data_IF_095028768436
#
_entry.id   IF_095028768436
#
_cell.length_a   1.000
_cell.length_b   1.000
_cell.length_c   1.000
_cell.angle_alpha   90.00
_cell.angle_beta   90.00
_cell.angle_gamma   90.00
#
_symmetry.space_group_name_H-M   'P 1'
#
loop_
_entity.id
_entity.type
_entity.pdbx_description
1 polymer ?
#
# COMPACT_ATOMS: atom_id res chain seq x y z
N UNK A 1 -12.75 15.48 -0.25
CA UNK A 1 -13.07 15.04 -1.64
C UNK A 1 -13.99 13.82 -1.29
N UNK A 2 -14.80 13.05 -2.25
CA UNK A 2 -15.32 12.14 -2.08
C UNK A 2 -14.82 10.67 -2.20
N UNK A 3 -12.93 10.52 -2.12
CA UNK A 3 -12.32 9.26 -2.44
C UNK A 3 -12.49 8.37 -0.85
N UNK A 4 -12.81 6.95 -1.28
CA UNK A 4 -12.78 5.86 -0.07
C UNK A 4 -10.94 6.18 -0.21
N UNK A 5 -10.58 5.15 1.50
CA UNK A 5 -9.63 5.07 1.21
C UNK A 5 -9.50 3.58 2.26
N UNK A 6 -9.05 2.76 1.63
CA UNK A 6 -9.01 1.23 2.65
C UNK A 6 -7.72 1.04 2.62
N UNK A 7 -7.02 -0.07 3.63
CA UNK A 7 -5.68 -0.18 3.68
C UNK A 7 -6.18 -2.17 4.16
N UNK A 8 -5.55 -2.89 3.37
CA UNK A 8 -5.39 -4.51 3.80
C UNK A 8 -4.03 -4.45 4.23
N UNK A 9 -3.67 -4.53 5.60
CA UNK A 9 -2.54 -5.21 6.41
C UNK A 9 -2.20 -6.28 6.43
N UNK A 10 -2.94 -7.34 5.63
CA UNK A 10 -2.66 -8.62 5.18
C UNK A 10 -4.01 -9.42 5.21
N UNK A 11 -3.20 -10.69 4.39
CA UNK A 11 -4.19 -11.63 4.17
C UNK A 11 -4.67 -12.75 4.87
N UNK A 12 -3.99 -12.92 6.26
CA UNK A 12 -4.18 -13.57 7.09
C UNK A 12 -5.53 -14.55 7.66
N UNK A 13 -6.61 -13.16 7.72
CA UNK A 13 -7.74 -13.51 8.28
C UNK A 13 -8.41 -14.07 7.08
N UNK A 14 -9.62 -15.05 7.08
CA UNK A 14 -9.97 -15.60 6.60
C UNK A 14 -11.43 -14.95 5.89
N UNK A 15 -11.67 -14.18 6.44
CA UNK A 15 -13.10 -12.92 6.53
C UNK A 15 -12.49 -11.30 5.87
N UNK A 16 -11.17 -11.72 4.94
CA UNK A 16 -10.45 -10.40 4.85
C UNK A 16 -11.44 -9.56 3.31
N UNK A 17 -11.82 -10.86 2.20
CA UNK A 17 -12.98 -10.32 1.23
C UNK A 17 -13.87 -9.85 1.97
N UNK A 18 -14.58 -10.52 2.98
CA UNK A 18 -16.29 -10.17 3.41
C UNK A 18 -15.93 -8.75 3.85
N UNK A 19 -15.16 -8.45 4.81
CA UNK A 19 -14.78 -7.37 5.62
C UNK A 19 -14.05 -6.40 4.29
N UNK A 20 -13.55 -6.45 3.41
CA UNK A 20 -13.34 -5.68 2.44
C UNK A 20 -14.70 -5.13 1.32
N UNK A 21 -15.98 -6.24 0.98
CA UNK A 21 -17.05 -6.17 0.43
C UNK A 21 -17.66 -5.30 1.34
N UNK A 22 -17.99 -5.60 2.89
CA UNK A 22 -18.75 -4.97 3.75
C UNK A 22 -18.63 -2.88 3.69
N UNK A 23 -17.10 -2.97 3.30
CA UNK A 23 -16.32 -1.44 3.42
C UNK A 23 -16.60 -0.88 2.34
N UNK A 24 -16.78 -1.70 0.91
CA UNK A 24 -17.28 -1.04 -0.29
C UNK A 24 -18.58 -0.87 -0.34
N UNK A 25 -19.63 -1.81 0.06
CA UNK A 25 -20.95 -1.24 0.75
C UNK A 25 -21.43 0.01 1.31
N UNK A 26 -20.49 -0.48 2.50
CA UNK A 26 -20.63 1.28 2.97
C UNK A 26 -20.10 2.92 2.32
N UNK A 27 -18.91 2.44 1.77
CA UNK A 27 -18.33 4.06 0.85
C UNK A 27 -19.20 4.17 -0.20
N UNK A 28 -20.12 2.97 -0.36
CA UNK A 28 -20.91 3.39 -1.94
C UNK A 28 -22.22 3.70 -1.12
N UNK A 29 -22.68 3.99 0.05
CA UNK A 29 -23.55 4.41 0.78
C UNK A 29 -23.34 6.29 1.07
N UNK A 30 -21.80 6.56 0.65
CA UNK A 30 -20.93 7.89 1.10
C UNK A 30 -21.09 8.58 -0.11
N UNK A 31 -21.28 7.66 -1.56
CA UNK A 31 -21.39 8.07 -2.58
C UNK A 31 -19.70 8.51 -3.41
N UNK A 32 -18.59 7.84 -2.82
CA UNK A 32 -17.43 7.82 -3.16
C UNK A 32 -17.40 7.93 -4.40
N UNK A 33 -16.54 8.67 -5.05
CA UNK A 33 -16.10 8.82 -6.63
C UNK A 33 -15.10 8.21 -7.15
N UNK A 34 -14.12 8.06 -6.06
CA UNK A 34 -12.69 6.96 -6.31
C UNK A 34 -12.77 6.25 -4.95
N UNK A 35 -11.77 5.15 -5.52
CA UNK A 35 -10.73 4.08 -3.89
C UNK A 35 -9.27 4.65 -4.05
N UNK A 36 -8.43 4.55 -2.95
CA UNK A 36 -7.61 4.20 -2.87
C UNK A 36 -7.73 3.02 -2.26
N UNK A 37 -6.97 1.44 -2.45
CA UNK A 37 -6.88 0.88 -2.15
C UNK A 37 -4.98 0.21 -1.33
N UNK A 38 -4.95 0.60 -0.33
CA UNK A 38 -3.71 0.23 0.18
C UNK A 38 -2.63 -1.03 0.72
N UNK A 39 -2.20 -1.42 0.02
CA UNK A 39 -1.18 -2.78 0.19
C UNK A 39 0.25 -2.70 0.65
N UNK A 40 0.77 -1.48 0.91
CA UNK A 40 2.10 -1.12 0.90
C UNK A 40 2.01 -1.37 2.85
N UNK A 41 3.32 -2.49 2.76
CA UNK A 41 3.86 -3.13 3.59
C UNK A 41 2.85 -4.40 4.01
N UNK A 42 1.83 -5.09 3.43
CA UNK A 42 1.39 -5.77 3.65
C UNK A 42 2.00 -7.25 2.72
N UNK A 43 2.42 -8.41 3.79
CA UNK A 43 3.56 -9.53 3.82
C UNK A 43 2.31 -10.44 2.73
N UNK A 44 1.58 -10.02 2.83
CA UNK A 44 0.56 -11.13 2.13
C UNK A 44 -0.59 -12.09 2.87
N UNK A 45 -0.81 -13.49 2.57
CA UNK A 45 -1.61 -14.32 3.41
C UNK A 45 -2.31 -15.17 2.42
N UNK A 46 -3.40 -15.02 2.78
CA UNK A 46 -4.31 -16.61 2.15
C UNK A 46 -4.29 -16.23 0.89
N UNK A 47 -3.84 -17.61 -0.18
CA UNK A 47 -4.48 -17.13 -1.64
C UNK A 47 -5.94 -16.82 -1.65
N UNK A 48 -6.91 -17.92 -1.30
CA UNK A 48 -8.37 -17.37 -1.26
C UNK A 48 -8.80 -16.35 -1.11
N UNK A 49 -8.04 -15.68 0.25
CA UNK A 49 -8.64 -14.48 0.24
C UNK A 49 -8.11 -12.85 -1.10
N UNK A 50 -7.04 -12.92 -1.58
CA UNK A 50 -6.46 -12.32 -2.27
C UNK A 50 -7.19 -12.81 -3.55
N UNK A 51 -7.81 -14.22 -4.18
CA UNK A 51 -8.34 -14.13 -5.14
C UNK A 51 -10.00 -13.23 -5.09
N UNK A 52 -10.48 -13.66 -3.99
CA UNK A 52 -11.85 -12.91 -3.87
C UNK A 52 -11.75 -11.56 -3.61
N UNK A 53 -10.38 -10.68 -3.20
CA UNK A 53 -10.16 -9.73 -2.51
C UNK A 53 -10.37 -8.96 -4.30
N UNK A 54 -9.81 -9.73 -5.19
CA UNK A 54 -8.97 -8.95 -6.65
C UNK A 54 -10.34 -9.23 -7.47
N UNK A 55 -11.83 -10.53 -6.85
CA UNK A 55 -12.76 -10.54 -7.20
C UNK A 55 -13.74 -9.17 -7.29
N UNK A 56 -13.82 -8.58 -6.45
CA UNK A 56 -14.67 -7.62 -5.92
C UNK A 56 -14.33 -6.78 -6.86
N UNK A 57 -13.34 -6.39 -7.46
CA UNK A 57 -13.08 -5.10 -8.36
C UNK A 57 -13.02 -5.79 -10.26
N UNK A 58 -12.93 -7.42 -10.58
CA UNK A 58 -13.06 -7.96 -11.75
C UNK A 58 -14.18 -8.18 -11.97
N UNK A 59 -14.94 -8.02 -13.15
CA UNK A 59 -15.77 -8.93 -13.93
C UNK A 59 -15.85 -9.68 -15.02
N UNK A 60 -14.06 -10.27 -14.93
CA UNK A 60 -14.04 -11.12 -15.72
C UNK A 60 -12.02 -11.31 -16.21
N UNK A 61 -11.84 -12.14 -16.51
CA UNK A 61 -10.14 -12.65 -16.72
C UNK A 61 -9.83 -13.29 -15.56
N UNK A 62 -8.34 -13.36 -16.04
CA UNK A 62 -7.69 -14.69 -15.05
C UNK A 62 -7.34 -13.89 -13.59
N UNK A 63 -7.00 -14.12 -12.62
CA UNK A 63 -6.76 -13.27 -11.31
C UNK A 63 -5.46 -13.57 -11.16
N UNK A 64 -4.62 -15.03 -10.88
CA UNK A 64 -3.51 -16.16 -10.92
C UNK A 64 -3.67 -17.00 -11.66
N UNK A 65 -3.02 -17.45 -11.89
CA UNK A 65 -2.27 -18.79 -12.47
C UNK A 65 -1.25 -19.61 -11.16
N UNK A 66 -1.26 -20.63 -10.83
CA UNK A 66 -0.51 -21.92 -9.93
C UNK A 66 -0.30 -22.69 -11.06
N UNK A 67 1.77 -22.54 -11.18
CA UNK A 67 2.23 -24.10 -11.69
C UNK A 67 3.19 -24.71 -10.74
N UNK A 68 3.09 -25.94 -10.84
CA UNK A 68 3.58 -26.99 -9.86
C UNK A 68 4.59 -27.55 -10.53
N UNK A 69 5.33 -28.31 -9.90
CA UNK A 69 6.44 -29.42 -10.97
C UNK A 69 5.73 -30.27 -12.06
N UNK A 70 4.51 -30.60 -11.50
CA UNK A 70 3.36 -31.20 -12.35
C UNK A 70 2.67 -30.86 -12.88
N UNK A 71 1.84 -31.14 -13.95
CA UNK A 71 0.72 -30.11 -14.87
C UNK A 71 -0.34 -30.35 -14.04
N UNK A 72 -0.41 -31.95 -12.91
CA UNK A 72 -2.04 -32.31 -12.25
C UNK A 72 -2.15 -30.59 -11.16
N UNK A 73 -1.19 -29.85 -10.96
CA UNK A 73 -1.34 -28.82 -9.99
C UNK A 73 -1.12 -28.02 -10.25
N UNK A 74 -1.65 -27.52 -11.63
CA UNK A 74 -1.71 -26.99 -12.22
C UNK A 74 -3.12 -25.60 -12.19
N UNK A 75 -3.31 -24.94 -11.56
CA UNK A 75 -4.86 -23.75 -11.12
C UNK A 75 -4.68 -22.82 -11.84
N UNK A 76 -6.03 -22.34 -12.41
CA UNK A 76 -6.35 -20.94 -12.66
C UNK A 76 -7.26 -20.62 -12.02
N UNK A 77 -7.24 -18.88 -11.40
CA UNK A 77 -8.46 -18.82 -10.84
C UNK A 77 -8.58 -17.29 -11.68
N UNK A 78 -10.28 -17.34 -12.14
CA UNK A 78 -10.78 -16.30 -12.74
C UNK A 78 -11.48 -15.77 -11.98
N UNK A 79 -11.79 -14.50 -12.57
CA UNK A 79 -12.83 -13.52 -11.89
C UNK A 79 -14.13 -13.66 -12.23
N UNK A 80 -15.32 -13.62 -11.82
CA UNK A 80 -16.74 -13.57 -11.51
C UNK A 80 -17.59 -12.37 -11.44
N UNK A 81 -18.68 -11.87 -12.59
CA UNK A 81 -18.99 -10.66 -12.50
C UNK A 81 -20.40 -10.78 -11.18
N UNK A 82 -19.79 -10.17 -9.98
CA UNK A 82 -20.26 -9.92 -8.82
C UNK A 82 -19.88 -8.55 -7.64
N UNK A 83 -18.86 -8.77 -8.01
CA UNK A 83 -17.51 -7.19 -7.44
C UNK A 83 -18.36 -6.24 -6.74
N UNK A 84 -18.21 -5.98 -5.76
CA UNK A 84 -18.99 -4.49 -5.45
C UNK A 84 -18.10 -3.17 -5.28
N UNK A 85 -16.63 -3.83 -5.97
CA UNK A 85 -15.48 -2.30 -6.57
C UNK A 85 -15.78 -2.18 -7.98
N UNK A 86 -16.43 -3.14 -9.09
CA UNK A 86 -15.76 -3.56 -10.31
C UNK A 86 -16.35 -2.08 -11.16
N UNK A 87 -17.12 -1.04 -10.53
CA UNK A 87 -17.14 0.27 -11.38
C UNK A 87 -16.54 1.57 -10.29
N UNK A 88 -15.88 1.43 -9.49
CA UNK A 88 -15.40 2.14 -8.43
C UNK A 88 -14.02 2.97 -9.34
N UNK A 89 -13.38 4.28 -9.90
CA UNK A 89 -12.54 4.40 -10.05
C UNK A 89 -11.04 3.70 -9.23
N UNK A 90 -10.12 3.33 -9.31
CA UNK A 90 -9.39 2.65 -8.82
C UNK A 90 -7.77 2.76 -8.59
N UNK A 91 -6.66 3.26 -7.61
CA UNK A 91 -5.67 3.46 -7.17
C UNK A 91 -5.23 1.85 -6.44
N UNK A 92 -4.52 1.62 -6.62
CA UNK A 92 -3.87 0.96 -5.28
C UNK A 92 -2.48 1.26 -5.18
N UNK A 93 -1.91 1.16 -3.65
CA UNK A 93 -0.86 1.77 -3.02
C UNK A 93 0.13 0.18 -3.18
N UNK A 94 1.36 0.47 -3.81
CA UNK A 94 2.22 -0.37 -3.55
C UNK A 94 3.62 -0.11 -2.84
N UNK A 95 4.23 -1.24 -2.52
CA UNK A 95 5.61 -0.64 -2.11
C UNK A 95 6.13 -2.09 -1.82
N UNK A 96 8.09 -2.00 -1.51
CA UNK A 96 8.76 -3.08 -1.20
C UNK A 96 7.99 -4.40 -0.50
N UNK A 97 7.71 -3.75 0.61
CA UNK A 97 6.92 -5.11 1.43
C UNK A 97 5.18 -5.11 1.25
N UNK A 98 5.11 -4.87 0.14
CA UNK A 98 3.83 -5.71 -0.61
C UNK A 98 4.25 -6.96 -1.07
N UNK A 99 3.24 -7.94 -0.81
CA UNK A 99 4.36 -9.88 -1.16
C UNK A 99 2.99 -10.44 -0.87
N UNK A 100 3.58 -11.29 -2.03
CA UNK A 100 2.46 -12.93 -2.07
C UNK A 100 1.09 -12.22 -2.45
N UNK A 101 0.11 -12.55 -1.83
CA UNK A 101 -1.22 -12.38 -2.07
C UNK A 101 -1.32 -11.13 -2.65
N UNK A 102 -0.77 -10.24 -1.82
CA UNK A 102 -0.47 -8.82 -2.43
C UNK A 102 -0.70 -8.33 -3.73
N UNK A 103 0.76 -8.72 -3.83
CA UNK A 103 0.93 -9.25 -5.62
C UNK A 103 0.17 -9.94 -6.53
N UNK A 104 -0.51 -10.93 -5.89
CA UNK A 104 -1.40 -11.11 -6.94
C UNK A 104 -2.91 -9.84 -7.41
N UNK A 105 -3.23 -9.72 -6.19
CA UNK A 105 -4.13 -8.51 -6.39
C UNK A 105 -3.50 -7.64 -7.36
N UNK A 106 -2.59 -7.03 -6.37
CA UNK A 106 -1.68 -6.18 -7.48
C UNK A 106 -1.88 -6.24 -9.27
N UNK A 107 -0.89 -7.56 -9.12
CA UNK A 107 -0.63 -8.36 -10.73
C UNK A 107 -1.97 -8.29 -11.42
N UNK A 108 -3.25 -8.69 -11.11
CA UNK A 108 -4.49 -8.74 -11.35
C UNK A 108 -5.34 -7.60 -11.60
N UNK A 109 -5.35 -6.99 -10.94
CA UNK A 109 -5.65 -4.94 -11.16
C UNK A 109 -5.35 -4.62 -12.43
N UNK A 110 -3.65 -4.68 -12.32
CA UNK A 110 -2.80 -4.04 -13.60
C UNK A 110 -3.22 -4.78 -14.97
N UNK A 111 -2.80 -6.01 -14.99
CA UNK A 111 -3.05 -6.53 -16.39
C UNK A 111 -4.32 -6.58 -16.80
N UNK A 112 -5.40 -6.81 -15.88
CA UNK A 112 -7.06 -6.56 -16.39
C UNK A 112 -7.30 -5.34 -16.94
N UNK A 113 -6.13 -4.12 -16.64
CA UNK A 113 -6.15 -3.01 -16.67
C UNK A 113 -7.54 -2.03 -16.04
N UNK A 114 -7.99 -2.66 -14.73
CA UNK A 114 -8.72 -2.24 -13.95
C UNK A 114 -8.43 -1.01 -12.56
N UNK A 115 -7.66 -1.15 -12.82
CA UNK A 115 -7.04 0.42 -11.90
C UNK A 115 -5.35 0.62 -11.69
N UNK A 116 -4.95 1.23 -11.53
CA UNK A 116 -3.39 1.79 -11.91
C UNK A 116 -3.09 1.50 -10.20
N UNK A 117 -1.65 1.15 -10.42
CA UNK A 117 -0.53 1.21 -9.48
C UNK A 117 0.13 1.92 -9.30
N UNK A 118 0.17 2.79 -8.04
CA UNK A 118 1.12 3.72 -7.48
C UNK A 118 1.99 3.20 -6.81
N UNK A 119 2.97 3.93 -6.79
CA UNK A 119 4.14 3.49 -5.53
C UNK A 119 5.78 3.17 -5.89
N UNK A 120 5.95 1.81 -5.31
CA UNK A 120 7.02 1.38 -5.60
C UNK A 120 7.61 -0.04 -5.97
N UNK A 121 7.88 -0.48 -6.52
CA UNK A 121 7.98 -2.16 -6.65
C UNK A 121 7.95 -3.13 -5.78
N UNK A 122 6.77 -4.00 -5.97
CA UNK A 122 6.43 -5.36 -4.52
C UNK A 122 8.01 -5.80 -4.69
N UNK A 123 7.53 -7.24 -3.95
CA UNK A 123 8.52 -7.85 -2.78
C UNK A 123 9.26 -8.68 -4.23
N UNK A 124 8.03 -9.42 -4.96
CA UNK A 124 8.54 -10.70 -6.08
C UNK A 124 8.81 -12.07 -5.03
N UNK A 125 7.00 -12.20 -4.26
CA UNK A 125 7.22 -13.63 -3.32
C UNK A 125 5.88 -14.14 -4.02
N UNK A 126 7.10 -15.13 -5.63
CA UNK A 126 5.70 -15.91 -6.50
C UNK A 126 5.80 -17.35 -5.94
N UNK A 127 5.69 -17.89 -4.57
CA UNK A 127 5.98 -19.03 -4.60
C UNK A 127 4.59 -19.55 -3.35
N UNK A 128 4.24 -20.50 -3.94
CA UNK A 128 3.42 -21.84 -3.15
C UNK A 128 4.00 -21.85 -1.83
N UNK A 129 3.70 -22.47 -0.88
CA UNK A 129 4.08 -23.28 0.54
C UNK A 129 3.09 -23.95 0.88
N UNK A 130 3.12 -25.48 0.89
CA UNK A 130 2.49 -26.29 1.43
C UNK A 130 2.72 -26.79 3.02
N UNK A 131 2.31 -26.45 3.97
CA UNK A 131 2.37 -26.99 5.00
C UNK A 131 2.00 -28.33 5.32
N UNK A 132 3.12 -29.42 5.20
CA UNK A 132 3.40 -31.09 5.73
C UNK A 132 3.24 -31.42 6.76
N UNK A 133 2.63 -32.03 7.57
CA UNK A 133 2.70 -32.14 8.95
C UNK A 133 3.51 -33.71 8.97
N UNK A 134 4.45 -33.91 10.06
CA UNK A 134 5.10 -34.85 9.71
C UNK A 134 4.89 -35.44 11.16
N UNK A 135 4.63 -35.29 11.98
CA UNK A 135 3.78 -35.33 12.90
C UNK A 135 2.64 -34.86 14.09
N UNK A 136 2.18 -35.39 15.17
CA UNK A 136 1.81 -34.07 15.63
C UNK A 136 2.35 -33.34 16.35
N UNK A 137 3.48 -33.10 16.14
CA UNK A 137 4.79 -32.15 17.03
C UNK A 137 5.34 -31.19 16.22
N UNK A 138 5.30 -31.34 14.75
CA UNK A 138 5.65 -30.61 13.88
C UNK A 138 5.24 -30.39 12.46
N UNK A 139 5.83 -29.86 11.38
CA UNK A 139 5.42 -29.47 9.99
C UNK A 139 6.57 -29.00 9.27
N UNK A 140 6.66 -29.46 8.20
CA UNK A 140 7.89 -28.62 7.15
C UNK A 140 6.70 -27.94 6.17
N UNK A 141 7.33 -26.88 5.98
CA UNK A 141 6.79 -25.57 4.75
C UNK A 141 7.69 -25.91 3.47
N UNK A 142 7.31 -26.85 2.52
CA UNK A 142 8.00 -26.99 1.33
C UNK A 142 6.88 -25.84 0.36
N UNK A 143 8.14 -25.24 -0.53
CA UNK A 143 7.86 -24.53 -1.88
C UNK A 143 7.46 -26.03 -2.65
N UNK A 144 6.25 -26.11 -3.39
CA UNK A 144 5.45 -26.96 -4.39
C UNK A 144 5.12 -26.02 -5.76
N UNK A 145 5.00 -25.06 -5.54
CA UNK A 145 4.88 -24.33 -7.06
C UNK A 145 4.67 -22.48 -7.36
N UNK A 146 4.76 -22.01 -8.16
CA UNK A 146 4.88 -20.48 -8.43
C UNK A 146 3.74 -20.21 -9.28
N UNK A 147 3.34 -19.02 -8.37
CA UNK A 147 2.48 -18.07 -8.87
C UNK A 147 2.90 -17.30 -10.07
N UNK A 148 1.67 -17.24 -11.23
CA UNK A 148 2.04 -16.43 -12.43
C UNK A 148 0.96 -15.28 -12.69
N UNK A 149 1.14 -14.20 -13.17
CA UNK A 149 0.13 -12.75 -13.32
C UNK A 149 -0.95 -13.64 -14.87
N UNK A 150 -1.87 -12.77 -14.88
CA UNK A 150 -2.74 -13.12 -15.91
C UNK A 150 -2.05 -13.47 -17.48
N UNK A 151 -1.23 -12.49 -17.68
CA UNK A 151 0.13 -12.78 -18.60
C UNK A 151 0.81 -13.39 -18.64
N UNK A 152 0.64 -14.86 -17.49
CA UNK A 152 1.74 -15.46 -17.69
C UNK A 152 3.86 -15.48 -16.97
N UNK A 153 3.30 -14.19 -16.80
CA UNK A 153 4.53 -14.11 -16.15
C UNK A 153 5.19 -14.46 -14.43
N UNK A 154 6.16 -15.09 -14.22
CA UNK A 154 6.38 -15.48 -12.70
C UNK A 154 6.89 -14.43 -11.63
N UNK A 155 5.46 -14.20 -10.76
CA UNK A 155 5.82 -13.23 -9.53
C UNK A 155 7.23 -13.35 -9.20
N UNK A 156 7.48 -14.49 -8.88
CA UNK A 156 8.93 -15.03 -8.12
C UNK A 156 10.29 -14.49 -8.83
N UNK A 157 10.73 -13.42 -7.89
CA UNK A 157 12.00 -12.70 -8.39
C UNK A 157 11.95 -11.79 -8.93
N UNK A 158 10.95 -11.60 -9.79
CA UNK A 158 10.40 -10.38 -10.21
C UNK A 158 9.51 -9.03 -9.72
N UNK A 159 8.43 -9.68 -9.24
CA UNK A 159 7.63 -8.89 -8.62
C UNK A 159 6.33 -7.72 -9.25
N UNK A 160 5.74 -7.20 -9.03
CA UNK A 160 4.99 -6.39 -9.87
C UNK A 160 5.51 -4.74 -9.58
N UNK A 161 6.01 -4.32 -11.16
CA UNK A 161 6.01 -2.85 -11.22
C UNK A 161 4.78 -2.19 -11.19
N UNK A 162 5.01 -0.66 -10.22
CA UNK A 162 3.91 0.15 -10.50
C UNK A 162 3.76 0.87 -11.95
N UNK A 163 2.65 1.27 -11.78
CA UNK A 163 2.28 2.28 -13.59
C UNK A 163 2.74 3.34 -13.23
N UNK A 164 2.50 4.05 -12.03
CA UNK A 164 3.20 5.67 -11.41
C UNK A 164 4.35 4.81 -10.44
N UNK A 165 5.54 5.30 -10.87
CA UNK A 165 6.42 5.37 -9.56
C UNK A 165 6.46 6.60 -8.61
N UNK A 166 6.43 6.13 -7.83
CA UNK A 166 6.12 7.31 -6.27
C UNK A 166 6.84 6.89 -5.77
N UNK A 167 8.05 7.14 -4.92
CA UNK A 167 9.64 6.84 -4.04
C UNK A 167 8.62 7.28 -2.83
N UNK A 168 8.83 6.13 -1.69
CA UNK A 168 8.71 6.56 -0.02
C UNK A 168 10.10 7.60 0.17
N UNK A 169 9.64 8.66 0.74
CA UNK A 169 11.05 9.83 1.39
C UNK A 169 11.85 8.43 1.72
N UNK A 170 13.16 8.90 1.54
CA UNK A 170 14.39 8.60 1.56
C UNK A 170 15.02 9.71 2.24
N UNK A 171 15.19 9.90 4.02
CA UNK A 171 16.43 10.67 4.17
C UNK A 171 17.77 10.75 3.58
N UNK A 172 18.97 11.46 2.78
CA UNK A 172 19.74 11.20 2.70
C UNK A 172 20.30 11.24 3.98
N UNK A 173 21.32 10.93 4.45
CA UNK A 173 23.24 10.97 5.80
C UNK A 173 22.56 12.48 5.79
N UNK A 174 23.04 13.37 4.79
CA UNK A 174 23.05 14.92 5.72
C UNK A 174 21.49 14.98 6.58
N UNK A 175 20.36 14.97 5.57
CA UNK A 175 19.40 15.00 6.40
C UNK A 175 18.69 14.16 7.38
N UNK A 176 19.06 13.02 7.35
CA UNK A 176 19.39 11.90 9.18
C UNK A 176 19.77 12.94 10.24
N UNK A 177 20.99 13.48 9.65
CA UNK A 177 21.80 14.34 10.11
C UNK A 177 21.16 15.99 11.20
N UNK A 178 20.10 16.02 10.45
CA UNK A 178 19.23 17.28 10.42
C UNK A 178 17.93 16.87 11.09
N UNK A 179 17.79 16.07 10.48
CA UNK A 179 16.03 15.48 11.25
C UNK A 179 16.60 15.04 12.88
N UNK A 180 17.84 14.25 13.21
CA UNK A 180 18.47 14.16 14.43
C UNK A 180 18.17 15.90 15.50
N UNK A 181 18.77 16.74 14.59
CA UNK A 181 18.95 18.03 15.39
C UNK A 181 17.76 18.24 15.44
N UNK A 182 16.44 18.05 14.72
CA UNK A 182 15.18 18.62 14.90
C UNK A 182 14.68 17.73 16.13
N UNK A 183 14.87 16.72 16.20
CA UNK A 183 14.54 15.99 17.25
C UNK A 183 14.62 16.22 18.43
N UNK A 184 15.69 16.72 18.46
CA UNK A 184 16.47 17.38 19.93
C UNK A 184 16.30 19.08 20.18
N UNK A 185 15.61 19.82 19.33
CA UNK A 185 15.12 21.19 19.30
C UNK A 185 14.02 21.46 19.96
N UNK A 186 13.88 22.02 20.97
CA UNK A 186 12.15 22.43 22.06
C UNK A 186 11.50 23.81 20.72
N UNK A 187 12.01 23.88 19.77
CA UNK A 187 11.12 25.09 18.95
C UNK A 187 10.27 24.10 18.46
N UNK A 188 10.68 22.81 18.19
CA UNK A 188 9.49 21.75 17.64
C UNK A 188 8.44 21.91 18.28
N UNK A 189 8.69 21.24 19.96
CA UNK A 189 7.94 21.07 20.87
C UNK A 189 6.55 22.26 20.82
N UNK A 190 7.13 23.13 20.99
CA UNK A 190 6.68 24.70 21.73
C UNK A 190 6.07 24.96 20.07
N UNK A 191 6.73 25.09 18.93
CA UNK A 191 5.63 25.27 17.66
C UNK A 191 4.27 24.57 17.68
N UNK A 192 4.96 22.80 17.78
CA UNK A 192 3.25 22.34 17.70
C UNK A 192 2.37 22.67 18.53
N UNK A 193 2.52 22.70 19.91
CA UNK A 193 1.88 23.30 20.82
C UNK A 193 0.80 24.57 20.79
N UNK A 194 2.08 25.56 20.42
CA UNK A 194 1.71 26.89 19.83
C UNK A 194 0.34 26.84 18.55
N UNK A 195 1.10 26.37 17.57
CA UNK A 195 0.19 26.22 16.14
C UNK A 195 -0.03 24.71 15.55
N UNK A 196 -1.21 23.93 16.38
CA UNK A 196 -1.83 22.62 16.42
C UNK A 196 -2.54 22.47 14.62
N UNK A 197 -2.27 23.79 14.23
CA UNK A 197 -3.37 23.64 12.78
C UNK A 197 -2.11 25.22 11.94
N UNK A 198 -0.77 24.61 11.81
CA UNK A 198 0.22 25.62 11.43
C UNK A 198 -0.15 25.57 9.42
N UNK A 199 -0.17 27.24 9.62
CA UNK A 199 0.11 27.34 7.86
C UNK A 199 1.40 27.71 6.85
N UNK A 200 1.14 28.09 5.97
CA UNK A 200 2.54 28.66 5.41
C UNK A 200 3.88 29.58 6.06
N UNK A 201 2.87 30.78 6.68
CA UNK A 201 3.57 31.76 7.42
C UNK A 201 4.03 31.31 8.84
N UNK A 202 3.36 30.30 9.27
CA UNK A 202 4.40 29.76 10.69
C UNK A 202 5.41 28.94 9.72
N UNK A 203 5.40 28.26 9.05
CA UNK A 203 6.72 27.45 8.80
C UNK A 203 7.59 28.21 8.61
N UNK A 204 7.45 29.49 7.96
CA UNK A 204 8.24 30.58 7.64
C UNK A 204 9.28 31.01 8.50
N UNK A 205 8.28 31.38 9.57
CA UNK A 205 8.84 31.77 11.02
C UNK A 205 9.89 30.72 12.10
N UNK A 206 9.06 29.55 11.98
CA UNK A 206 10.15 28.22 12.72
C UNK A 206 11.64 28.17 11.80
N UNK A 207 11.43 28.24 10.48
CA UNK A 207 12.46 28.39 9.71
C UNK A 207 13.20 28.94 9.93
N UNK A 208 12.73 30.44 10.38
CA UNK A 208 14.51 31.37 10.60
C UNK A 208 14.72 30.81 12.21
N UNK A 209 13.86 30.98 12.73
CA UNK A 209 14.44 30.15 14.42
C UNK A 209 15.28 29.11 14.51
N UNK A 210 14.87 28.43 13.99
CA UNK A 210 16.00 26.94 13.55
C UNK A 210 17.14 27.25 13.21
N UNK A 211 17.52 28.53 11.96
CA UNK A 211 18.69 28.21 11.30
C UNK A 211 19.41 29.63 12.00
N UNK A 212 19.06 30.53 13.37
CA UNK A 212 19.15 30.71 14.75
C UNK A 212 20.06 29.92 15.39
N UNK A 213 19.60 28.74 15.80
CA UNK A 213 19.81 27.29 16.22
C UNK A 213 20.81 26.70 15.12
N UNK A 214 21.61 27.22 14.19
CA UNK A 214 22.02 26.81 13.40
C UNK A 214 21.81 25.31 12.55
N UNK A 215 20.16 25.40 12.72
CA UNK A 215 19.49 24.20 12.21
C UNK A 215 19.26 24.79 10.37
N UNK A 216 20.00 24.55 9.51
CA UNK A 216 19.34 24.91 8.35
C UNK A 216 18.31 23.70 7.86
N UNK A 217 17.70 24.06 7.41
CA UNK A 217 16.08 22.78 6.67
C UNK A 217 15.40 22.94 5.40
N UNK A 218 15.68 22.49 5.00
CA UNK A 218 14.47 22.50 3.68
C UNK A 218 12.99 22.62 4.02
N UNK A 219 12.06 22.94 3.49
CA UNK A 219 10.92 23.45 3.58
C UNK A 219 10.12 22.40 3.77
N UNK A 220 10.65 21.31 2.50
CA UNK A 220 9.62 19.92 2.08
C UNK A 220 10.22 19.12 3.78
N UNK A 221 11.74 19.32 3.89
CA UNK A 221 12.16 18.46 5.16
C UNK A 221 11.31 18.49 6.63
N UNK A 222 11.45 19.83 6.75
CA UNK A 222 11.37 20.38 7.94
C UNK A 222 9.01 20.13 8.01
N UNK A 223 8.47 20.17 7.13
CA UNK A 223 7.28 19.94 6.91
C UNK A 223 6.76 18.49 7.12
N UNK A 224 7.48 17.53 6.50
CA UNK A 224 7.52 16.01 7.09
C UNK A 224 7.50 16.08 8.26
N UNK A 225 9.12 16.47 8.88
CA UNK A 225 9.52 15.91 10.14
C UNK A 225 8.65 16.48 11.23
N UNK A 226 8.00 17.91 11.15
CA UNK A 226 6.11 18.36 11.73
C UNK A 226 5.27 17.69 11.77
N UNK A 227 4.91 16.94 10.69
CA UNK A 227 4.46 16.02 10.20
C UNK A 227 4.14 14.84 11.08
N UNK A 228 5.64 14.58 10.93
CA UNK A 228 5.72 13.08 11.78
C UNK A 228 5.43 13.14 13.66
N UNK A 229 6.05 14.39 13.70
CA UNK A 229 6.13 14.80 15.28
C UNK A 229 4.48 15.12 15.99
N UNK A 230 3.66 15.66 15.02
CA UNK A 230 2.10 15.83 15.19
C UNK A 230 1.42 14.81 15.99
N UNK A 231 0.97 14.91 16.68
CA UNK A 231 0.15 13.93 17.46
C UNK A 231 -1.12 14.12 16.98
N UNK A 232 -1.72 14.87 16.10
CA UNK A 232 -2.76 14.72 15.15
C UNK A 232 -2.93 13.81 14.23
N UNK A 233 -3.28 12.79 14.50
CA UNK A 233 -3.56 12.05 13.53
C UNK A 233 -4.18 11.99 12.00
N UNK A 234 -5.09 12.90 12.34
CA UNK A 234 -5.70 13.59 11.06
C UNK A 234 -4.83 14.67 9.88
N UNK A 235 -3.61 15.00 9.97
CA UNK A 235 -2.71 15.20 8.99
C UNK A 235 -1.61 14.09 8.88
N UNK A 236 -1.82 13.31 9.01
CA UNK A 236 -0.49 11.82 8.86
C UNK A 236 -0.61 11.38 7.07
N UNK A 237 -2.03 11.91 6.64
CA UNK A 237 -2.18 11.75 5.27
C UNK A 237 -1.56 12.55 4.35
N UNK A 238 -0.85 13.79 4.94
CA UNK A 238 -0.34 14.49 4.79
C UNK A 238 1.17 14.62 4.25
N UNK A 239 1.45 13.52 5.43
CA UNK A 239 2.94 12.82 5.23
C UNK A 239 3.80 12.24 4.32
N UNK A 240 2.52 11.79 3.33
CA UNK A 240 2.49 10.34 2.15
C UNK A 240 2.43 10.74 1.01
N UNK A 241 3.58 10.73 0.35
CA UNK A 241 3.65 11.55 -0.96
C UNK A 241 2.95 10.37 -2.24
N UNK A 242 3.01 9.25 -1.70
CA UNK A 242 1.76 8.03 -2.71
C UNK A 242 0.70 8.07 -2.22
N UNK A 243 0.05 8.83 -1.38
CA UNK A 243 -1.37 8.97 -0.86
C UNK A 243 -1.35 10.32 -1.28
N UNK A 244 -1.01 11.59 -1.31
CA UNK A 244 -1.10 12.48 -1.95
C UNK A 244 -0.93 12.33 -3.43
N UNK A 245 -0.33 12.13 -4.36
CA UNK A 245 -0.07 11.63 -5.36
C UNK A 245 -1.80 11.04 -6.26
N UNK A 246 -2.00 10.20 -5.26
CA UNK A 246 -3.09 9.07 -5.99
C UNK A 246 -4.07 9.90 -5.47
N UNK A 247 -4.65 10.68 -4.38
CA UNK A 247 -5.51 12.10 -4.47
C UNK A 247 -5.44 12.68 -4.92
N UNK A 248 -4.33 13.77 -5.46
CA UNK A 248 -4.41 14.63 -6.79
C UNK A 248 -4.87 13.74 -8.07
N UNK A 249 -4.28 12.77 -8.41
CA UNK A 249 -4.54 11.53 -9.70
C UNK A 249 -5.75 11.52 -9.98
N UNK A 250 -7.19 11.18 -8.72
CA UNK A 250 -8.19 11.01 -8.23
C UNK A 250 -9.26 12.11 -8.28
N UNK A 251 -8.22 13.49 -7.86
CA UNK A 251 -9.72 14.81 -7.61
C UNK A 251 -9.43 14.94 -9.30
N UNK A 252 -8.34 15.07 -10.40
CA UNK A 252 -8.44 15.53 -11.70
C UNK A 252 -9.02 14.42 -12.72
#
# INVERSE_FOLDING_TARGET
ENIGYIKIVGFTNENTAEDLRKALIKLKTMQIEALILDLRYNPGGLLTQAVEVADEFLSSGVIVSIKGRDSSQNQVYSAHQQGEGEKIPLIILINQGSASASEIVAGAIKENKRGTLLGEKTFGKGTVQAIIPINKEGAITLTTAKYYTPSEISIEGEGIEPDIKVEAFKPTEEEKEILVKLRESKLIEEFLIQYPYWEQANLTSLRSELEEEGITVEKELLQRFLRQEDENKDNDILNDPQLLEAIEILGN
#
